data_IF_053608834794
#
_entry.id   IF_053608834794
#
_cell.length_a   1.000
_cell.length_b   1.000
_cell.length_c   1.000
_cell.angle_alpha   90.00
_cell.angle_beta   90.00
_cell.angle_gamma   90.00
#
_symmetry.space_group_name_H-M   'P 1'
#
loop_
_entity.id
_entity.type
_entity.pdbx_description
1 polymer ?
#
# COMPACT_ATOMS: atom_id res chain seq x y z
N UNK A 1 62.74 3.45 19.81
CA UNK A 1 63.53 2.59 20.59
C UNK A 1 64.83 2.20 20.48
N UNK A 2 65.74 3.42 20.76
CA UNK A 2 66.87 3.22 20.54
C UNK A 2 67.86 1.72 21.33
N UNK A 3 67.65 1.00 20.30
CA UNK A 3 68.74 -0.27 20.99
C UNK A 3 70.13 -0.13 20.92
N UNK A 4 70.54 0.50 22.22
CA UNK A 4 71.65 0.46 22.70
C UNK A 4 72.39 -0.87 22.18
N UNK A 5 73.14 -0.22 21.47
CA UNK A 5 74.68 -1.48 21.11
C UNK A 5 75.40 -2.15 22.02
N UNK A 6 75.58 -3.25 22.30
CA UNK A 6 76.49 -3.56 23.60
C UNK A 6 77.99 -3.07 23.06
N UNK A 7 78.39 -1.81 23.50
CA UNK A 7 79.70 -1.22 23.53
C UNK A 7 80.43 -2.15 23.95
N UNK A 8 80.99 -3.19 23.58
CA UNK A 8 81.84 -4.19 23.54
C UNK A 8 83.11 -3.51 22.86
N UNK A 9 83.46 -2.12 23.75
CA UNK A 9 84.59 -1.91 23.05
C UNK A 9 86.15 -2.61 22.70
N UNK A 10 86.27 -2.84 21.54
CA UNK A 10 87.21 -3.48 20.95
C UNK A 10 89.09 -3.20 21.71
N UNK A 11 88.72 -2.08 22.45
CA UNK A 11 89.56 -1.72 23.22
C UNK A 11 90.04 -2.85 24.49
N UNK A 12 89.00 -3.30 25.22
CA UNK A 12 88.87 -3.77 26.12
C UNK A 12 89.41 -4.66 26.29
N UNK A 13 88.99 -5.59 24.80
CA UNK A 13 89.56 -6.97 24.85
C UNK A 13 91.39 -6.91 23.90
N UNK A 14 91.37 -5.87 23.64
CA UNK A 14 93.12 -5.08 23.37
C UNK A 14 93.77 -5.43 24.75
N UNK A 15 92.98 -4.31 25.72
CA UNK A 15 93.69 -4.34 27.13
C UNK A 15 93.75 -5.70 27.52
N UNK A 16 92.63 -6.64 27.32
CA UNK A 16 92.92 -8.17 28.30
C UNK A 16 94.15 -8.90 27.49
N UNK A 17 93.83 -8.89 25.95
CA UNK A 17 95.15 -9.78 25.24
C UNK A 17 96.73 -9.05 25.65
N UNK A 18 96.48 -7.67 25.90
CA UNK A 18 98.18 -7.08 26.07
C UNK A 18 98.57 -7.33 28.02
N UNK A 19 97.45 -7.39 28.80
CA UNK A 19 97.45 -8.24 30.03
C UNK A 19 98.23 -9.10 30.12
N UNK A 20 97.47 -10.38 29.53
CA UNK A 20 97.98 -11.66 28.76
C UNK A 20 99.14 -11.93 28.54
N UNK A 21 99.77 -10.91 27.15
CA UNK A 21 100.89 -10.87 26.79
C UNK A 21 101.72 -10.46 27.91
N UNK A 22 101.87 -9.22 28.54
CA UNK A 22 102.70 -9.02 29.33
C UNK A 22 103.13 -9.84 30.59
N UNK A 23 101.73 -10.53 31.28
CA UNK A 23 101.78 -11.82 31.99
C UNK A 23 102.98 -13.18 31.81
N UNK A 24 102.72 -12.97 30.28
CA UNK A 24 103.78 -14.59 29.74
C UNK A 24 104.88 -14.10 29.38
N UNK A 25 104.99 -12.60 29.17
CA UNK A 25 107.07 -12.03 29.25
C UNK A 25 107.16 -11.65 30.38
N UNK A 26 106.61 -11.55 31.43
CA UNK A 26 106.81 -11.45 33.12
C UNK A 26 107.46 -12.55 32.96
N UNK A 27 106.23 -13.82 33.17
CA UNK A 27 106.77 -15.34 33.40
C UNK A 27 108.30 -16.08 33.04
N UNK A 28 108.49 -15.43 31.45
CA UNK A 28 109.36 -15.79 30.97
C UNK A 28 110.35 -15.37 31.53
N UNK A 29 110.31 -13.70 31.70
CA UNK A 29 111.50 -13.10 32.86
C UNK A 29 111.82 -13.74 34.29
N UNK A 30 110.84 -14.09 34.85
CA UNK A 30 111.44 -14.96 36.02
C UNK A 30 111.68 -16.26 35.82
N UNK A 31 111.29 -17.14 34.51
CA UNK A 31 112.04 -18.77 34.36
C UNK A 31 113.44 -18.09 34.22
N UNK A 32 113.80 -17.09 33.04
CA UNK A 32 115.05 -16.64 32.91
C UNK A 32 115.84 -16.25 33.76
N UNK A 33 115.65 -15.88 34.84
CA UNK A 33 116.49 -14.82 36.08
C UNK A 33 116.50 -16.20 37.13
N UNK A 34 115.80 -17.13 37.37
CA UNK A 34 115.65 -18.31 38.05
C UNK A 34 116.65 -19.10 37.79
N UNK A 35 116.91 -18.78 36.25
CA UNK A 35 118.09 -20.33 35.22
C UNK A 35 119.23 -19.44 35.73
N UNK A 36 119.41 -17.86 35.43
CA UNK A 36 120.82 -17.51 35.76
C UNK A 36 121.56 -17.10 37.10
N UNK A 37 120.77 -17.48 37.84
CA UNK A 37 121.44 -17.17 38.92
C UNK A 37 122.79 -17.33 39.65
N UNK A 38 123.66 -16.63 39.44
CA UNK A 38 125.80 -16.27 39.42
C UNK A 38 125.86 -16.80 41.13
N UNK A 39 126.50 -18.34 41.59
CA UNK A 39 126.64 -18.55 43.11
C UNK A 39 127.47 -17.21 43.81
N UNK A 40 127.81 -16.05 43.54
CA UNK A 40 128.93 -15.09 44.11
C UNK A 40 128.42 -13.84 44.13
N UNK A 41 126.74 -13.51 43.79
CA UNK A 41 126.45 -11.94 44.28
C UNK A 41 126.15 -12.12 45.83
N UNK A 42 125.86 -10.61 46.08
CA UNK A 42 125.31 -10.08 47.61
C UNK A 42 123.64 -10.75 47.84
N UNK A 43 123.41 -11.51 48.61
CA UNK A 43 121.89 -12.53 48.65
C UNK A 43 120.95 -11.42 48.93
N UNK A 44 121.22 -10.31 49.49
CA UNK A 44 120.06 -9.32 49.51
C UNK A 44 120.03 -8.71 47.84
N UNK A 45 121.04 -8.39 46.83
CA UNK A 45 120.45 -7.68 45.50
C UNK A 45 119.53 -9.20 44.77
N UNK A 46 119.71 -10.58 45.32
CA UNK A 46 118.81 -11.49 44.46
C UNK A 46 117.76 -11.25 45.18
N UNK A 47 117.41 -10.83 46.55
CA UNK A 47 116.21 -10.92 47.32
C UNK A 47 115.22 -10.26 46.77
N UNK A 48 115.88 -8.68 46.63
CA UNK A 48 115.67 -7.57 45.81
C UNK A 48 114.91 -8.05 44.42
N UNK A 49 115.89 -8.18 43.53
CA UNK A 49 115.35 -8.69 42.02
C UNK A 49 113.99 -9.39 42.09
N UNK A 50 114.10 -10.26 42.69
CA UNK A 50 113.06 -11.39 42.98
C UNK A 50 111.90 -10.78 43.50
N UNK A 51 112.09 -9.84 44.67
CA UNK A 51 111.12 -9.09 45.16
C UNK A 51 110.25 -8.76 43.63
N UNK A 52 111.29 -7.96 43.05
CA UNK A 52 110.67 -6.97 41.78
C UNK A 52 109.76 -7.41 41.00
N UNK A 53 110.89 -8.63 40.55
CA UNK A 53 109.79 -9.51 39.25
C UNK A 53 108.33 -10.44 40.00
N UNK A 54 108.43 -10.62 41.06
CA UNK A 54 107.22 -11.29 42.06
C UNK A 54 105.98 -10.13 42.08
N UNK A 55 106.51 -8.73 42.50
CA UNK A 55 105.73 -7.88 42.59
C UNK A 55 105.13 -7.34 40.88
N UNK A 56 106.05 -7.54 39.71
CA UNK A 56 105.67 -6.88 38.68
C UNK A 56 104.65 -8.05 37.61
N UNK A 57 104.91 -9.44 38.73
CA UNK A 57 103.46 -10.53 38.27
C UNK A 57 102.62 -10.27 38.60
N UNK A 58 102.86 -9.87 40.06
CA UNK A 58 101.35 -9.71 41.11
C UNK A 58 100.43 -8.46 40.31
N UNK A 59 101.21 -7.14 39.98
CA UNK A 59 100.68 -6.34 39.17
C UNK A 59 99.92 -6.66 38.43
N UNK A 60 100.44 -7.42 37.13
CA UNK A 60 99.89 -8.10 35.97
C UNK A 60 98.59 -8.84 35.76
N UNK A 61 98.87 -9.80 37.35
CA UNK A 61 97.49 -10.16 37.49
C UNK A 61 96.40 -9.76 38.19
N UNK A 62 96.57 -8.24 38.93
CA UNK A 62 95.74 -8.14 39.05
C UNK A 62 95.38 -7.02 38.31
N UNK A 63 95.51 -6.58 36.86
CA UNK A 63 95.21 -5.87 36.04
C UNK A 63 94.36 -6.71 35.26
N UNK A 64 94.89 -8.07 35.18
CA UNK A 64 94.18 -9.15 34.22
C UNK A 64 92.60 -9.21 34.86
N UNK A 65 93.11 -9.40 36.20
CA UNK A 65 92.04 -9.71 37.38
C UNK A 65 91.07 -8.42 37.13
N UNK A 66 90.83 -7.66 36.84
CA UNK A 66 90.28 -5.97 36.83
C UNK A 66 89.44 -6.01 35.29
N UNK A 67 90.44 -6.58 34.42
CA UNK A 67 89.86 -6.71 33.05
C UNK A 67 88.89 -7.67 32.35
N UNK A 68 89.08 -9.07 33.48
CA UNK A 68 87.53 -10.26 33.25
C UNK A 68 86.83 -9.07 34.20
N UNK A 69 86.47 -9.16 35.28
CA UNK A 69 85.56 -8.27 35.87
C UNK A 69 84.91 -7.51 35.13
N UNK A 70 85.40 -6.69 34.67
CA UNK A 70 84.96 -6.12 33.22
C UNK A 70 83.88 -6.40 32.42
N UNK A 71 84.73 -7.33 31.51
CA UNK A 71 83.79 -8.65 30.84
C UNK A 71 82.24 -8.96 31.32
N UNK A 72 82.58 -9.44 32.74
CA UNK A 72 81.60 -10.19 33.34
C UNK A 72 80.76 -9.45 33.45
N UNK A 73 81.10 -8.02 33.79
CA UNK A 73 79.94 -7.40 34.15
C UNK A 73 79.13 -6.96 32.77
N UNK A 74 80.04 -6.76 31.32
CA UNK A 74 79.54 -6.40 29.91
C UNK A 74 78.62 -8.13 29.38
N UNK A 75 79.08 -9.05 29.95
CA UNK A 75 77.94 -9.97 29.63
C UNK A 75 77.13 -10.23 30.08
N UNK A 76 76.79 -9.79 31.70
CA UNK A 76 75.57 -9.63 32.40
C UNK A 76 74.82 -8.58 31.94
N UNK A 77 75.16 -7.37 31.42
CA UNK A 77 74.40 -6.22 31.01
C UNK A 77 73.73 -6.68 29.95
N UNK A 78 75.06 -7.65 28.88
CA UNK A 78 73.89 -8.04 27.34
C UNK A 78 73.42 -8.99 27.43
N UNK A 79 73.22 -9.86 28.52
CA UNK A 79 72.07 -10.98 28.82
C UNK A 79 71.14 -10.63 29.67
N UNK A 80 71.18 -9.38 30.02
CA UNK A 80 70.31 -8.43 30.42
C UNK A 80 69.63 -8.24 29.48
N UNK A 81 69.88 -7.56 28.02
CA UNK A 81 69.58 -6.67 27.56
C UNK A 81 69.00 -7.85 26.37
N UNK A 82 69.59 -9.03 25.92
CA UNK A 82 69.47 -9.85 25.39
C UNK A 82 67.57 -10.80 25.90
N UNK A 83 67.33 -10.37 27.22
CA UNK A 83 66.13 -11.30 27.73
C UNK A 83 64.63 -9.76 27.83
N UNK A 84 65.34 -8.46 27.87
CA UNK A 84 64.35 -7.69 27.63
C UNK A 84 64.29 -7.18 25.96
N UNK A 85 64.94 -7.61 25.03
CA UNK A 85 64.68 -7.72 23.26
C UNK A 85 63.74 -9.11 23.28
N UNK A 86 63.92 -10.15 24.03
CA UNK A 86 62.92 -11.31 24.01
C UNK A 86 61.47 -10.47 24.59
N UNK A 87 61.32 -10.40 25.48
CA UNK A 87 60.18 -9.31 26.47
C UNK A 87 59.62 -8.94 25.21
N UNK A 88 60.43 -7.68 24.46
CA UNK A 88 59.75 -6.64 23.38
C UNK A 88 59.04 -7.20 22.51
N UNK A 89 59.90 -8.37 21.71
CA UNK A 89 59.47 -9.29 20.67
C UNK A 89 58.67 -10.08 20.72
N UNK A 90 58.39 -10.60 22.31
CA UNK A 90 56.93 -11.18 22.74
C UNK A 90 55.67 -10.60 22.75
N UNK A 91 56.02 -9.19 23.46
CA UNK A 91 54.76 -8.31 23.34
C UNK A 91 54.56 -7.70 22.03
N UNK A 92 55.23 -7.79 21.44
CA UNK A 92 54.92 -7.56 19.82
C UNK A 92 54.47 -8.21 19.15
N UNK A 93 54.65 -9.73 19.43
CA UNK A 93 54.15 -10.47 18.65
C UNK A 93 52.37 -11.00 19.38
N UNK A 94 52.46 -10.92 20.84
CA UNK A 94 50.65 -10.84 21.33
C UNK A 94 50.63 -9.42 20.75
N UNK A 95 50.89 -7.99 20.56
CA UNK A 95 50.00 -6.87 19.90
C UNK A 95 49.43 -7.31 18.46
N UNK A 96 50.56 -7.77 17.50
CA UNK A 96 50.27 -8.03 16.12
C UNK A 96 49.10 -9.15 15.99
N UNK A 97 49.23 -10.22 17.25
CA UNK A 97 48.00 -11.18 17.08
C UNK A 97 46.78 -11.09 17.27
N UNK A 98 46.41 -10.26 18.43
CA UNK A 98 45.48 -9.57 18.74
C UNK A 98 45.38 -8.90 17.97
N UNK A 99 45.53 -7.98 17.55
CA UNK A 99 45.16 -6.72 15.94
C UNK A 99 45.17 -7.86 14.98
N UNK A 100 45.48 -8.73 14.68
CA UNK A 100 44.97 -9.54 13.35
C UNK A 100 43.77 -10.43 13.78
N UNK A 101 43.79 -10.98 15.47
CA UNK A 101 42.20 -11.07 15.43
C UNK A 101 41.46 -10.24 15.51
N UNK A 102 41.62 -9.38 16.10
CA UNK A 102 40.59 -7.99 15.90
C UNK A 102 39.97 -7.22 14.74
N UNK A 103 40.92 -7.84 13.39
CA UNK A 103 40.61 -7.49 12.31
C UNK A 103 39.76 -8.34 11.89
N UNK A 104 40.24 -9.95 11.96
CA UNK A 104 39.60 -10.87 10.68
C UNK A 104 38.40 -10.50 11.77
N UNK A 105 37.77 -10.15 13.13
CA UNK A 105 36.70 -10.44 13.57
C UNK A 105 35.64 -9.29 13.19
N UNK A 106 36.25 -8.23 12.95
CA UNK A 106 35.36 -7.31 12.60
C UNK A 106 35.26 -7.02 11.01
N UNK A 107 35.69 -7.78 10.06
CA UNK A 107 35.84 -8.00 8.70
C UNK A 107 34.65 -9.23 8.73
N UNK A 108 34.50 -10.22 9.62
CA UNK A 108 33.79 -11.02 9.11
C UNK A 108 32.36 -10.51 10.34
N UNK A 109 32.62 -9.69 10.96
CA UNK A 109 31.07 -8.73 11.31
C UNK A 109 30.69 -7.66 10.13
N UNK A 110 31.38 -7.30 9.89
CA UNK A 110 30.92 -6.68 8.69
C UNK A 110 30.81 -7.37 7.95
N UNK A 111 30.68 -8.49 7.09
CA UNK A 111 30.28 -9.37 5.93
C UNK A 111 28.99 -9.81 6.01
N UNK A 112 28.75 -10.35 7.84
CA UNK A 112 27.60 -11.05 8.10
C UNK A 112 26.30 -9.56 8.52
N UNK A 113 26.89 -8.57 8.72
CA UNK A 113 25.76 -7.28 8.31
C UNK A 113 25.59 -6.56 6.93
N UNK A 114 26.94 -6.54 6.20
CA UNK A 114 26.15 -6.62 4.88
C UNK A 114 25.62 -7.68 3.90
N UNK A 115 25.90 -8.69 4.59
CA UNK A 115 25.09 -9.90 4.12
C UNK A 115 23.57 -10.04 4.05
N UNK A 116 23.26 -9.80 5.36
CA UNK A 116 21.96 -9.10 6.00
C UNK A 116 21.64 -7.94 5.40
N UNK A 117 21.96 -7.35 5.15
CA UNK A 117 21.78 -5.67 4.25
C UNK A 117 21.12 -5.95 3.45
N UNK A 118 22.13 -6.84 2.29
CA UNK A 118 21.70 -7.29 1.43
C UNK A 118 20.32 -8.23 1.09
N UNK A 119 20.14 -9.25 2.10
CA UNK A 119 18.80 -10.10 1.91
C UNK A 119 17.55 -8.95 2.43
N UNK A 120 17.75 -8.25 3.10
CA UNK A 120 16.53 -7.44 3.84
C UNK A 120 16.40 -6.36 2.32
N UNK A 121 17.56 -5.62 1.83
CA UNK A 121 17.09 -4.61 0.68
C UNK A 121 16.07 -5.52 -0.78
N UNK A 122 16.78 -7.09 -0.55
CA UNK A 122 15.91 -7.81 -1.89
C UNK A 122 14.57 -8.24 -1.22
N UNK A 123 14.37 -8.11 -0.27
CA UNK A 123 12.97 -8.66 0.68
C UNK A 123 12.23 -7.01 0.43
N UNK A 124 12.76 -6.04 0.45
CA UNK A 124 11.85 -4.75 0.26
C UNK A 124 11.67 -4.83 -1.40
N UNK A 125 12.71 -5.15 -2.27
CA UNK A 125 12.50 -5.19 -3.38
C UNK A 125 11.38 -6.15 -3.89
N UNK A 126 11.17 -7.12 -3.04
CA UNK A 126 10.11 -8.08 -4.01
C UNK A 126 8.65 -7.41 -2.98
N UNK A 127 8.80 -7.19 -2.30
CA UNK A 127 7.50 -6.46 -1.41
C UNK A 127 6.98 -5.01 -2.09
N UNK A 128 8.02 -3.82 -2.64
CA UNK A 128 7.66 -3.36 -3.80
C UNK A 128 7.33 -3.24 -5.27
N UNK A 129 7.91 -4.64 -5.93
CA UNK A 129 7.29 -5.37 -6.83
C UNK A 129 5.87 -5.75 -6.55
N UNK A 130 6.08 -6.35 -5.72
CA UNK A 130 4.15 -7.07 -5.61
C UNK A 130 3.02 -5.62 -5.07
N UNK A 131 3.82 -4.46 -4.68
CA UNK A 131 2.72 -3.42 -4.19
C UNK A 131 2.15 -2.82 -5.47
N UNK A 132 3.40 -2.87 -6.36
CA UNK A 132 3.48 -2.29 -7.47
C UNK A 132 2.52 -2.90 -8.70
N UNK A 133 2.19 -4.34 -8.61
CA UNK A 133 1.68 -5.29 -9.30
C UNK A 133 -0.36 -4.91 -8.54
N UNK A 134 -0.02 -5.37 -7.70
CA UNK A 134 -1.49 -4.71 -6.82
C UNK A 134 -2.05 -3.27 -7.39
N UNK A 135 -1.08 -2.04 -7.52
CA UNK A 135 -1.99 -0.85 -7.49
C UNK A 135 -1.98 -0.63 -9.03
N UNK A 136 -1.01 -1.38 -10.39
CA UNK A 136 -1.42 -1.85 -11.76
C UNK A 136 -2.84 -2.44 -11.47
N UNK A 137 -3.06 -3.46 -11.01
CA UNK A 137 -4.37 -4.14 -10.19
C UNK A 137 -5.23 -3.83 -10.57
N UNK A 138 -5.13 -2.72 -9.14
CA UNK A 138 -6.14 -1.36 -9.20
C UNK A 138 -6.83 -0.67 -9.79
N UNK A 139 -5.45 -0.01 -10.69
CA UNK A 139 -5.53 0.64 -11.40
C UNK A 139 -6.79 0.12 -12.71
N UNK A 140 -6.22 -0.89 -13.37
CA UNK A 140 -7.47 -1.33 -14.33
C UNK A 140 -8.55 -1.42 -13.88
N UNK A 141 -8.91 -2.19 -12.28
CA UNK A 141 -9.89 -2.54 -12.09
C UNK A 141 -11.34 -0.89 -12.13
N UNK A 142 -9.94 -0.07 -11.98
CA UNK A 142 -10.59 1.49 -11.77
C UNK A 142 -11.38 1.60 -12.95
N UNK A 143 -10.69 2.15 -14.05
CA UNK A 143 -10.65 1.74 -15.36
C UNK A 143 -11.94 1.36 -15.89
N UNK A 144 -11.79 -0.28 -15.42
CA UNK A 144 -13.21 -0.92 -15.84
C UNK A 144 -14.45 -0.90 -15.34
N UNK A 145 -14.26 0.10 -14.07
CA UNK A 145 -15.52 0.69 -13.57
C UNK A 145 -15.66 2.49 -14.14
N UNK A 146 -15.04 2.75 -14.49
CA UNK A 146 -15.01 4.26 -15.25
C UNK A 146 -15.89 3.68 -16.58
N UNK A 147 -15.79 3.29 -17.39
CA UNK A 147 -15.85 2.72 -18.57
C UNK A 147 -17.50 1.94 -18.46
N UNK A 148 -17.68 1.18 -17.52
CA UNK A 148 -19.05 0.78 -17.03
C UNK A 148 -20.36 1.77 -16.54
N UNK A 149 -19.56 3.43 -15.96
CA UNK A 149 -20.03 4.00 -15.58
C UNK A 149 -20.12 5.11 -16.58
N UNK A 150 -19.57 5.22 -17.21
CA UNK A 150 -20.05 6.02 -18.93
C UNK A 150 -20.38 5.49 -19.40
N UNK A 151 -20.59 4.16 -19.75
CA UNK A 151 -21.65 3.32 -20.41
C UNK A 151 -23.21 3.75 -20.04
N UNK A 152 -23.57 3.58 -18.69
CA UNK A 152 -24.59 3.48 -17.84
C UNK A 152 -25.06 5.19 -17.74
N UNK A 153 -24.35 6.16 -17.83
CA UNK A 153 -24.51 7.29 -18.00
C UNK A 153 -24.90 7.37 -19.32
N UNK A 154 -24.48 7.32 -20.56
CA UNK A 154 -24.72 7.38 -22.23
C UNK A 154 -26.17 6.38 -21.94
N UNK A 155 -26.26 5.92 -21.71
CA UNK A 155 -27.57 4.72 -21.36
C UNK A 155 -28.86 5.66 -21.33
N UNK A 156 -28.78 5.98 -19.54
CA UNK A 156 -29.26 7.02 -19.26
C UNK A 156 -30.07 7.94 -19.57
N UNK A 157 -28.89 8.70 -20.48
CA UNK A 157 -28.73 10.08 -20.77
C UNK A 157 -29.96 9.88 -22.09
N UNK A 158 -29.72 8.91 -23.28
CA UNK A 158 -30.28 8.51 -23.97
C UNK A 158 -31.68 8.44 -23.55
N UNK A 159 -32.57 7.52 -22.82
CA UNK A 159 -33.58 7.44 -22.27
C UNK A 159 -34.40 8.50 -21.69
N UNK A 160 -33.36 9.71 -20.51
CA UNK A 160 -34.07 10.65 -20.81
C UNK A 160 -34.44 11.34 -21.35
N UNK A 161 -33.88 11.54 -22.63
CA UNK A 161 -33.76 12.63 -24.04
C UNK A 161 -35.09 11.89 -24.71
N UNK A 162 -35.24 10.46 -24.63
CA UNK A 162 -36.53 9.99 -25.12
C UNK A 162 -37.78 10.29 -24.14
N UNK A 163 -37.51 9.70 -22.88
CA UNK A 163 -38.49 9.96 -22.00
C UNK A 163 -39.12 11.60 -22.13
N UNK A 164 -38.35 12.35 -22.51
CA UNK A 164 -38.45 13.72 -22.49
C UNK A 164 -39.14 14.54 -23.69
N UNK A 165 -38.92 13.42 -24.65
CA UNK A 165 -39.54 13.86 -26.15
C UNK A 165 -41.12 13.55 -25.62
N UNK A 166 -41.26 12.09 -25.48
CA UNK A 166 -42.46 11.70 -25.29
C UNK A 166 -43.61 12.37 -24.23
N UNK A 167 -42.94 12.83 -22.95
CA UNK A 167 -43.91 13.71 -22.48
C UNK A 167 -44.39 15.27 -22.80
N UNK A 168 -43.40 15.24 -23.84
CA UNK A 168 -43.55 16.65 -25.00
C UNK A 168 -44.77 16.54 -25.45
N UNK A 169 -44.67 15.18 -26.47
CA UNK A 169 -46.01 14.99 -27.13
C UNK A 169 -47.07 14.41 -26.44
N UNK A 170 -47.02 13.98 -25.06
CA UNK A 170 -48.10 13.97 -24.48
C UNK A 170 -48.69 15.09 -23.84
N UNK A 171 -47.90 15.90 -23.65
CA UNK A 171 -48.46 17.66 -23.02
C UNK A 171 -49.42 18.26 -24.28
N UNK A 172 -48.78 17.80 -25.59
CA UNK A 172 -49.41 18.63 -26.80
C UNK A 172 -50.61 17.91 -26.83
N UNK A 173 -50.51 16.52 -26.94
CA UNK A 173 -52.25 15.65 -27.14
C UNK A 173 -53.11 16.00 -26.24
N UNK A 174 -52.44 15.65 -24.71
CA UNK A 174 -53.21 16.69 -23.61
C UNK A 174 -54.27 17.92 -23.81
N UNK A 175 -53.19 19.16 -24.53
CA UNK A 175 -53.92 20.08 -25.06
C UNK A 175 -54.62 20.26 -25.92
N UNK A 176 -54.73 19.57 -27.11
CA UNK A 176 -55.75 19.41 -28.09
C UNK A 176 -57.23 18.92 -27.43
N UNK A 177 -56.51 17.57 -26.64
CA UNK A 177 -57.71 17.08 -25.89
C UNK A 177 -58.54 18.22 -25.15
N UNK A 178 -57.91 19.00 -24.67
CA UNK A 178 -58.70 19.61 -23.70
C UNK A 178 -59.55 20.97 -24.56
N UNK A 179 -58.65 21.37 -26.04
CA UNK A 179 -59.51 22.28 -26.66
C UNK A 179 -60.77 21.60 -27.05
N UNK A 180 -60.62 20.31 -28.14
CA UNK A 180 -61.65 19.88 -27.84
C UNK A 180 -62.58 19.56 -27.25
N UNK A 181 -62.29 19.46 -25.60
CA UNK A 181 -63.43 19.31 -24.88
C UNK A 181 -64.24 20.67 -24.62
N UNK A 182 -63.05 21.77 -24.66
CA UNK A 182 -63.72 23.21 -24.52
C UNK A 182 -64.66 23.45 -25.57
N UNK A 183 -64.43 22.95 -27.14
CA UNK A 183 -65.16 23.18 -28.20
C UNK A 183 -66.40 22.69 -28.14
N UNK A 184 -66.48 21.04 -27.67
CA UNK A 184 -67.67 20.17 -27.28
C UNK A 184 -68.70 20.53 -26.40
N UNK A 185 -68.18 21.71 -25.33
CA UNK A 185 -69.08 22.18 -24.33
C UNK A 185 -69.91 23.67 -24.73
N UNK A 186 -69.00 24.59 -25.49
CA UNK A 186 -69.64 25.50 -26.09
C UNK A 186 -70.23 24.82 -27.02
N UNK A 187 -70.26 23.59 -27.75
CA UNK A 187 -71.26 23.53 -28.87
C UNK A 187 -72.39 22.88 -28.52
N UNK A 188 -72.37 22.27 -26.53
CA UNK A 188 -73.46 21.82 -25.92
C UNK A 188 -74.23 23.25 -25.46
N UNK A 189 -73.29 24.02 -25.31
CA UNK A 189 -74.07 25.53 -24.58
C UNK A 189 -75.32 25.80 -25.29
N UNK A 190 -74.94 25.90 -26.94
CA UNK A 190 -75.28 26.71 -28.28
C UNK A 190 -76.52 25.39 -28.53
N UNK A 191 -76.55 24.52 -28.53
CA UNK A 191 -77.52 23.58 -28.46
C UNK A 191 -78.57 23.37 -27.76
N UNK A 192 -78.16 23.91 -26.54
CA UNK A 192 -79.50 24.13 -24.85
C UNK A 192 -79.66 25.27 -25.66
N UNK A 193 -79.35 26.29 -25.92
CA UNK A 193 -79.88 27.50 -26.14
C UNK A 193 -80.69 27.70 -27.34
N UNK A 194 -80.58 27.02 -28.16
CA UNK A 194 -81.18 26.62 -29.86
C UNK A 194 -82.70 25.54 -29.19
N UNK A 195 -82.51 24.43 -28.98
CA UNK A 195 -83.65 23.99 -28.24
C UNK A 195 -84.61 25.04 -27.62
N UNK A 196 -83.77 25.63 -26.27
CA UNK A 196 -85.05 26.59 -25.59
C UNK A 196 -85.12 27.59 -26.55
N UNK A 197 -85.30 27.73 -27.45
CA UNK A 197 -85.85 28.91 -28.84
C UNK A 197 -86.84 28.10 -29.34
N UNK A 198 -86.30 27.01 -30.07
CA UNK A 198 -87.76 26.50 -30.36
C UNK A 198 -88.69 26.11 -29.53
N UNK A 199 -88.39 25.43 -28.09
CA UNK A 199 -89.62 25.22 -27.42
C UNK A 199 -89.97 26.26 -27.04
N UNK A 200 -90.05 27.56 -27.10
CA UNK A 200 -90.10 28.67 -26.92
C UNK A 200 -91.25 29.07 -28.18
N UNK A 201 -90.71 29.13 -29.47
CA UNK A 201 -91.45 29.19 -30.46
C UNK A 201 -92.98 27.79 -30.13
N UNK A 202 -92.27 26.97 -30.36
CA UNK A 202 -93.86 25.54 -30.22
C UNK A 202 -94.74 25.79 -29.28
N UNK A 203 -94.30 26.89 -27.95
CA UNK A 203 -94.97 27.05 -26.68
C UNK A 203 -96.41 28.27 -27.48
N UNK A 204 -95.76 29.32 -27.66
CA UNK A 204 -96.26 30.46 -28.78
C UNK A 204 -97.13 30.16 -30.03
N UNK A 205 -96.80 28.82 -30.33
CA UNK A 205 -97.96 27.90 -31.80
C UNK A 205 -98.81 27.14 -31.29
N UNK A 206 -98.64 26.51 -29.97
CA UNK A 206 -99.49 26.01 -29.20
C UNK A 206 -100.70 26.76 -28.61
N UNK A 207 -100.41 27.56 -27.68
CA UNK A 207 -101.35 29.28 -27.63
C UNK A 207 -101.95 29.69 -28.74
N UNK A 208 -101.18 29.76 -29.34
CA UNK A 208 -102.02 30.46 -30.83
C UNK A 208 -103.10 29.70 -31.13
N UNK A 209 -103.02 28.44 -31.74
CA UNK A 209 -103.68 27.25 -31.57
C UNK A 209 -105.30 27.17 -30.80
N UNK A 210 -105.01 27.11 -29.28
CA UNK A 210 -105.43 27.28 -28.06
C UNK A 210 -106.36 28.05 -28.89
N UNK A 211 -105.57 29.64 -29.08
CA UNK A 211 -106.85 30.82 -28.71
C UNK A 211 -107.75 30.74 -30.13
N UNK A 212 -107.23 30.01 -31.35
CA UNK A 212 -108.10 29.95 -32.36
C UNK A 212 -108.96 28.91 -32.31
N UNK A 213 -108.81 27.67 -31.29
CA UNK A 213 -109.70 26.64 -31.49
C UNK A 213 -111.03 27.47 -30.50
N UNK A 214 -110.28 27.45 -29.43
CA UNK A 214 -111.05 29.09 -28.07
C UNK A 214 -111.99 29.32 -29.12
N UNK A 215 -111.97 30.46 -29.82
CA UNK A 215 -113.26 31.31 -31.12
C UNK A 215 -113.47 30.74 -31.90
N UNK A 216 -112.88 29.29 -32.19
CA UNK A 216 -113.88 28.74 -32.85
C UNK A 216 -114.80 27.73 -32.18
N UNK A 217 -114.37 27.48 -31.06
CA UNK A 217 -115.75 26.77 -30.06
C UNK A 217 -116.34 27.76 -29.47
N UNK A 218 -116.33 29.26 -29.80
CA UNK A 218 -117.41 30.41 -29.03
C UNK A 218 -118.08 30.76 -30.81
N UNK A 219 -117.31 30.52 -31.87
CA UNK A 219 -118.36 30.57 -33.22
C UNK A 219 -119.40 29.84 -33.59
N UNK A 220 -118.74 28.40 -33.28
CA UNK A 220 -119.40 27.30 -32.85
C UNK A 220 -120.80 27.55 -31.94
N UNK A 221 -120.50 27.78 -31.12
CA UNK A 221 -121.19 28.09 -29.93
C UNK A 221 -122.39 29.14 -30.36
N UNK A 222 -121.96 30.21 -30.95
CA UNK A 222 -122.68 31.82 -31.24
C UNK A 222 -123.39 30.85 -32.41
N UNK A 223 -123.56 29.69 -33.14
CA UNK A 223 -124.22 29.56 -34.70
C UNK A 223 -124.81 28.31 -33.75
N UNK A 224 -124.65 27.63 -32.57
CA UNK A 224 -125.95 27.00 -31.86
C UNK A 224 -126.87 27.51 -31.07
N UNK A 225 -126.62 28.79 -30.84
CA UNK A 225 -127.49 29.72 -30.98
C UNK A 225 -128.43 30.23 -31.46
N UNK A 226 -128.60 30.10 -32.63
CA UNK A 226 -129.33 30.52 -34.34
C UNK A 226 -129.78 29.43 -34.99
N UNK A 227 -129.59 28.09 -34.39
CA UNK A 227 -129.72 26.86 -35.07
C UNK A 227 -130.82 25.76 -34.05
N UNK A 228 -131.55 25.35 -34.19
CA UNK A 228 -132.60 25.13 -33.27
C UNK A 228 -132.12 23.60 -33.48
N UNK A 229 -132.32 22.89 -32.43
CA UNK A 229 -132.94 21.86 -31.89
C UNK A 229 -131.86 20.53 -32.71
N UNK A 230 -131.29 20.12 -31.45
CA UNK A 230 -130.51 18.19 -31.31
C UNK A 230 -131.19 17.59 -32.59
N UNK A 231 -129.71 17.16 -32.64
CA UNK A 231 -129.74 16.27 -33.64
C UNK A 231 -128.71 15.07 -33.05
N UNK A 232 -129.58 13.67 -33.03
CA UNK A 232 -129.03 12.54 -32.97
C UNK A 232 -127.40 12.31 -31.95
N UNK A 233 -127.39 11.47 -30.63
CA UNK A 233 -126.12 10.53 -30.16
C UNK A 233 -125.68 10.23 -31.87
N UNK A 234 -124.27 10.43 -31.18
CA UNK A 234 -123.27 9.55 -32.53
C UNK A 234 -123.19 8.27 -31.73
N UNK A 235 -122.72 7.12 -32.51
CA UNK A 235 -122.80 5.64 -31.85
C UNK A 235 -121.28 5.64 -31.63
N UNK A 236 -121.60 5.10 -30.29
CA UNK A 236 -119.68 5.08 -29.81
C UNK A 236 -118.88 4.40 -30.89
N UNK A 237 -118.14 5.07 -31.02
CA UNK A 237 -116.95 4.38 -31.84
C UNK A 237 -116.35 3.14 -30.93
N UNK A 238 -115.80 2.02 -31.59
CA UNK A 238 -115.73 0.60 -31.09
C UNK A 238 -113.86 1.03 -30.20
N UNK A 239 -113.72 0.64 -28.95
CA UNK A 239 -112.44 1.20 -28.16
C UNK A 239 -111.24 0.32 -29.20
N UNK A 240 -110.29 1.64 -29.54
CA UNK A 240 -109.64 0.92 -30.61
C UNK A 240 -108.26 0.07 -29.99
N UNK A 241 -107.75 -0.92 -30.31
CA UNK A 241 -107.43 -2.20 -29.95
C UNK A 241 -106.17 -1.80 -29.20
N UNK A 242 -105.88 -2.55 -27.53
CA UNK A 242 -104.99 -1.72 -27.16
C UNK A 242 -103.34 -2.07 -27.80
N UNK A 243 -102.74 -0.62 -27.85
CA UNK A 243 -101.22 -1.07 -28.16
C UNK A 243 -100.28 -2.16 -27.84
N UNK A 244 -99.26 -2.96 -28.38
CA UNK A 244 -98.45 -4.02 -28.22
C UNK A 244 -97.34 -3.46 -27.29
N UNK A 245 -97.59 -4.25 -26.27
CA UNK A 245 -96.51 -3.97 -24.93
C UNK A 245 -94.67 -3.31 -25.77
N UNK A 246 -94.32 -2.39 -25.23
CA UNK A 246 -92.70 -2.22 -25.67
C UNK A 246 -91.88 -3.19 -25.60
N UNK A 247 -90.89 -3.72 -26.57
CA UNK A 247 -90.39 -4.49 -26.50
C UNK A 247 -89.53 -4.34 -24.93
N UNK A 248 -88.92 -5.08 -23.99
CA UNK A 248 -88.13 -5.31 -23.14
C UNK A 248 -86.59 -5.07 -24.20
N UNK A 249 -86.38 -3.88 -23.00
CA UNK A 249 -84.93 -3.34 -23.89
C UNK A 249 -83.62 -4.39 -23.59
N UNK A 250 -82.97 -4.76 -24.23
CA UNK A 250 -81.90 -5.53 -24.23
C UNK A 250 -80.75 -5.52 -22.87
N UNK A 251 -80.17 -6.40 -22.25
CA UNK A 251 -79.46 -6.30 -21.12
C UNK A 251 -78.21 -5.60 -21.65
N UNK A 252 -77.59 -4.55 -20.74
CA UNK A 252 -76.55 -4.04 -21.30
C UNK A 252 -75.34 -4.78 -21.91
N UNK A 253 -74.58 -4.93 -22.64
CA UNK A 253 -73.31 -5.76 -22.75
C UNK A 253 -72.65 -5.32 -21.43
N UNK A 254 -72.08 -7.15 -21.33
CA UNK A 254 -71.22 -7.32 -20.09
C UNK A 254 -70.07 -6.79 -20.18
N UNK A 255 -69.42 -5.79 -19.10
CA UNK A 255 -68.45 -5.22 -19.37
C UNK A 255 -66.86 -5.86 -19.81
N UNK A 256 -65.79 -5.74 -20.43
CA UNK A 256 -64.63 -6.33 -20.59
C UNK A 256 -64.11 -6.82 -19.45
N UNK A 257 -63.53 -8.20 -19.46
CA UNK A 257 -62.63 -8.85 -18.40
C UNK A 257 -61.74 -7.67 -17.88
N UNK A 258 -61.52 -7.83 -16.89
CA UNK A 258 -60.43 -6.60 -16.47
C UNK A 258 -58.96 -7.35 -16.75
N UNK A 259 -57.46 -6.50 -17.18
CA UNK A 259 -56.38 -6.91 -17.64
C UNK A 259 -55.61 -8.05 -16.78
N UNK A 260 -55.66 -8.98 -17.25
CA UNK A 260 -55.14 -10.38 -16.46
C UNK A 260 -53.42 -9.56 -15.58
N UNK A 261 -53.43 -9.78 -14.39
CA UNK A 261 -52.48 -9.37 -13.68
C UNK A 261 -51.20 -9.87 -13.81
N UNK A 262 -50.48 -9.22 -13.41
CA UNK A 262 -48.90 -9.53 -13.95
C UNK A 262 -48.13 -10.33 -13.23
N UNK A 263 -47.54 -11.68 -13.88
CA UNK A 263 -46.71 -12.86 -13.64
C UNK A 263 -46.11 -12.22 -12.75
N UNK A 264 -45.94 -12.43 -11.57
CA UNK A 264 -44.51 -12.01 -11.05
C UNK A 264 -43.03 -12.54 -10.88
N UNK A 265 -42.47 -11.81 -11.03
CA UNK A 265 -40.63 -12.27 -10.94
C UNK A 265 -40.37 -13.43 -10.52
N UNK A 266 -39.47 -14.10 -11.53
CA UNK A 266 -39.25 -15.31 -11.02
C UNK A 266 -38.18 -15.15 -9.73
N UNK A 267 -38.31 -15.78 -8.33
CA UNK A 267 -37.34 -15.60 -7.43
C UNK A 267 -35.61 -16.30 -7.30
N UNK A 268 -34.76 -14.89 -7.39
CA UNK A 268 -33.50 -15.23 -7.25
C UNK A 268 -32.80 -16.73 -7.44
N UNK A 269 -31.73 -17.26 -7.83
CA UNK A 269 -31.17 -18.51 -7.83
C UNK A 269 -30.74 -18.40 -6.08
N UNK A 270 -30.45 -19.57 -5.16
CA UNK A 270 -30.32 -19.36 -4.20
C UNK A 270 -28.58 -19.61 -4.05
N UNK A 271 -27.80 -18.70 -3.41
CA UNK A 271 -26.27 -18.34 -3.15
C UNK A 271 -25.76 -20.45 -3.61
N UNK A 272 -24.57 -20.36 -4.12
CA UNK A 272 -23.67 -21.92 -4.10
C UNK A 272 -23.27 -21.86 -3.11
N UNK A 273 -23.65 -23.28 -2.47
CA UNK A 273 -23.28 -23.94 -1.51
C UNK A 273 -21.46 -23.84 -0.99
N UNK A 274 -20.87 -24.12 0.15
CA UNK A 274 -19.45 -23.28 0.16
C UNK A 274 -18.74 -24.85 -0.03
N UNK A 275 -17.13 -24.43 -0.82
CA UNK A 275 -16.84 -25.51 -1.41
C UNK A 275 -16.30 -26.59 -0.34
N UNK A 276 -16.24 -28.00 -0.28
CA UNK A 276 -15.87 -28.55 0.18
C UNK A 276 -14.89 -28.51 0.90
N UNK A 277 -14.30 -28.90 1.96
CA UNK A 277 -13.15 -29.07 2.98
C UNK A 277 -11.80 -30.49 2.11
N UNK A 278 -10.41 -30.23 1.77
CA UNK A 278 -9.88 -31.00 0.76
C UNK A 278 -9.73 -32.10 1.84
N UNK A 279 -9.67 -33.24 1.44
CA UNK A 279 -9.36 -34.32 2.49
C UNK A 279 -7.59 -34.87 2.92
N UNK A 280 -7.42 -34.76 3.77
CA UNK A 280 -6.21 -35.18 4.79
C UNK A 280 -5.25 -36.19 3.94
N UNK A 281 -4.24 -35.72 3.50
CA UNK A 281 -3.13 -37.00 2.91
C UNK A 281 -2.38 -37.89 4.33
N UNK A 282 -3.01 -39.37 3.26
CA UNK A 282 -2.63 -40.51 4.48
C UNK A 282 -1.20 -40.81 4.16
N UNK A 283 -0.72 -41.44 5.44
CA UNK A 283 0.79 -41.95 5.50
C UNK A 283 1.06 -42.99 4.91
#
# INVERSE_FOLDING_TARGET
LAVSRPQTSPEDLKVLLGSINHLNESLREVQLKLLQLPPKGDALDHIWGLQDLLQNHSDSLLLMTGSLQKLEGLLWSLQTQASQTDRSVSNLWDSLTQQGDGTQQETHRLWVEGNSSRLLLQHHEHLLSRLGGRVESLSEQLGAVSGVVDSVNRTLSYDLDVHRSRIRDLRALMGKAGEDARQMRLTLTALEEQLKHELAILGNVTEDLRLKDWERSLTLRNLSLIRGDRGSEGLEGEPGRPGLPGLRGLPGERGPPGPRGLKGDRGDLGPQGPVGMRGFKGE
#
